data_IF_467401195226
#
_entry.id   IF_467401195226
#
_cell.length_a   1.000
_cell.length_b   1.000
_cell.length_c   1.000
_cell.angle_alpha   90.00
_cell.angle_beta   90.00
_cell.angle_gamma   90.00
#
_symmetry.space_group_name_H-M   'P 1'
#
loop_
_entity.id
_entity.type
_entity.pdbx_description
1 polymer ?
#
# COMPACT_ATOMS: atom_id res chain seq x y z
N UNK A 1 -16.77 -14.94 1.78
CA UNK A 1 -16.88 -13.56 2.45
C UNK A 1 -15.98 -12.64 2.13
N UNK A 2 -16.92 -11.47 1.33
CA UNK A 2 -15.69 -10.24 1.33
C UNK A 2 -15.94 -9.41 2.24
N UNK A 3 -15.30 -8.54 2.92
CA UNK A 3 -14.44 -7.64 3.93
C UNK A 3 -14.50 -6.20 3.00
N UNK A 4 -15.59 -5.31 3.69
CA UNK A 4 -15.21 -3.47 3.08
C UNK A 4 -13.83 -2.99 3.65
N UNK A 5 -13.36 -2.52 2.92
CA UNK A 5 -12.49 -1.04 3.50
C UNK A 5 -13.48 -0.12 3.32
N UNK A 6 -13.40 0.99 4.29
CA UNK A 6 -14.27 2.18 4.35
C UNK A 6 -13.22 3.33 4.88
N UNK A 7 -13.49 4.22 4.02
CA UNK A 7 -13.08 5.46 5.34
C UNK A 7 -13.95 6.60 6.20
N UNK A 8 -13.16 6.29 7.47
CA UNK A 8 -13.87 6.85 8.39
C UNK A 8 -13.12 7.76 9.12
N UNK A 9 -13.87 8.06 10.72
CA UNK A 9 -13.30 9.01 11.08
C UNK A 9 -12.80 8.14 12.44
N UNK A 10 -11.54 7.81 12.76
CA UNK A 10 -11.61 7.01 14.35
C UNK A 10 -9.83 7.81 14.00
N UNK A 11 -8.89 6.39 15.59
CA UNK A 11 -7.80 6.15 15.95
C UNK A 11 -6.94 6.52 15.44
N UNK A 12 -7.11 5.70 14.49
CA UNK A 12 -5.87 5.14 13.33
C UNK A 12 -6.45 5.38 12.29
N UNK A 13 -5.31 5.42 11.25
CA UNK A 13 -5.37 5.56 9.55
C UNK A 13 -6.17 4.26 9.47
N UNK A 14 -6.18 3.31 9.73
CA UNK A 14 -6.53 1.41 9.38
C UNK A 14 -7.54 1.49 10.00
N UNK A 15 -7.85 1.65 11.49
CA UNK A 15 -9.16 2.02 12.59
C UNK A 15 -10.19 2.86 11.15
N UNK A 16 -9.73 3.76 10.97
CA UNK A 16 -10.93 4.66 9.81
C UNK A 16 -11.02 4.18 8.51
N UNK A 17 -10.49 3.17 8.09
CA UNK A 17 -10.79 2.58 6.71
C UNK A 17 -11.20 0.89 6.72
N UNK A 18 -11.07 0.34 7.86
CA UNK A 18 -11.52 -0.78 8.34
C UNK A 18 -12.90 -0.93 8.81
N UNK A 19 -13.84 -1.72 8.62
CA UNK A 19 -15.10 -2.62 9.08
C UNK A 19 -15.41 -4.00 9.16
N UNK A 20 -15.17 -4.47 10.17
CA UNK A 20 -15.06 -5.71 9.98
C UNK A 20 -16.72 -6.46 10.19
N UNK A 21 -16.87 -5.43 10.83
CA UNK A 21 -18.59 -6.30 10.87
C UNK A 21 -19.61 -5.24 10.17
N UNK A 22 -19.36 -4.67 8.78
CA UNK A 22 -20.11 -3.78 8.24
C UNK A 22 -21.45 -2.61 9.15
N UNK A 23 -20.80 -2.37 10.45
CA UNK A 23 -21.76 -1.56 11.50
C UNK A 23 -21.24 -0.28 10.79
N UNK A 24 -19.94 0.03 10.97
CA UNK A 24 -19.52 1.38 11.04
C UNK A 24 -19.42 2.42 8.95
N UNK A 25 -20.35 3.12 9.51
CA UNK A 25 -20.61 3.78 7.81
C UNK A 25 -20.04 4.85 8.09
N UNK A 26 -18.66 5.13 6.90
CA UNK A 26 -18.21 6.45 6.61
C UNK A 26 -19.20 7.56 6.08
N UNK A 27 -18.71 8.80 6.92
CA UNK A 27 -19.22 9.94 6.46
C UNK A 27 -18.66 10.49 5.21
N UNK A 28 -17.80 10.04 4.66
CA UNK A 28 -17.36 10.66 3.54
C UNK A 28 -17.35 10.19 2.25
N UNK A 29 -18.47 10.27 1.39
CA UNK A 29 -18.94 9.79 0.42
C UNK A 29 -18.90 8.19 0.10
N UNK A 30 -19.52 7.63 1.05
CA UNK A 30 -20.28 6.21 1.01
C UNK A 30 -18.80 5.44 -0.26
N UNK A 31 -17.49 5.88 0.01
CA UNK A 31 -16.56 5.05 -0.77
C UNK A 31 -15.58 3.43 0.21
N UNK A 32 -15.99 2.70 -0.59
CA UNK A 32 -15.76 1.12 0.20
C UNK A 32 -14.98 0.56 -1.39
N UNK A 33 -14.72 -0.43 -0.96
CA UNK A 33 -14.08 -1.44 -1.91
C UNK A 33 -14.46 -2.61 -1.49
N UNK A 34 -14.59 -3.69 -2.27
CA UNK A 34 -14.96 -5.63 -1.53
C UNK A 34 -13.81 -5.89 -2.28
N UNK A 35 -13.03 -6.42 -1.12
CA UNK A 35 -11.94 -7.47 -0.80
C UNK A 35 -12.53 -8.90 -1.04
N UNK A 36 -11.66 -10.02 -2.13
CA UNK A 36 -12.10 -10.69 -2.17
C UNK A 36 -11.12 -12.05 -1.14
N UNK A 37 -10.14 -11.96 -0.94
CA UNK A 37 -8.97 -12.54 -0.28
C UNK A 37 -9.34 -11.97 1.22
N UNK A 38 -10.48 -12.45 2.35
CA UNK A 38 -10.46 -11.70 3.62
C UNK A 38 -9.67 -11.46 4.31
N UNK A 39 -8.58 -12.77 4.74
CA UNK A 39 -7.45 -13.28 5.23
C UNK A 39 -6.11 -11.63 5.19
N UNK A 40 -6.49 -11.10 4.15
CA UNK A 40 -5.79 -10.12 3.57
C UNK A 40 -6.25 -8.43 5.07
N UNK A 41 -7.53 -7.95 5.16
CA UNK A 41 -7.86 -7.70 6.41
C UNK A 41 -7.61 -8.08 7.33
N UNK A 42 -8.57 -9.06 7.52
CA UNK A 42 -8.16 -9.86 9.25
C UNK A 42 -6.32 -10.01 9.48
N UNK A 43 -5.69 -10.38 8.95
CA UNK A 43 -4.05 -10.07 9.15
C UNK A 43 -4.32 -8.72 9.64
N UNK A 44 -4.68 -7.82 8.29
CA UNK A 44 -3.86 -6.08 9.11
C UNK A 44 -4.21 -5.83 10.45
N UNK A 45 -5.79 -6.39 10.56
CA UNK A 45 -6.72 -6.20 12.04
C UNK A 45 -5.73 -6.67 13.16
N UNK A 46 -5.65 -8.19 12.63
CA UNK A 46 -4.55 -8.67 13.84
C UNK A 46 -3.17 -7.87 13.76
N UNK A 47 -2.49 -7.65 12.99
CA UNK A 47 -1.04 -7.06 13.12
C UNK A 47 -1.74 -5.18 13.77
N UNK A 48 -2.48 -4.77 13.18
CA UNK A 48 -2.71 -3.42 13.90
C UNK A 48 -3.38 -3.79 15.60
N UNK A 49 -3.71 -4.74 16.41
CA UNK A 49 -4.08 -5.00 17.44
C UNK A 49 -2.42 -5.40 18.21
N UNK A 50 -1.81 -5.88 17.18
CA UNK A 50 -0.69 -6.79 18.03
C UNK A 50 0.50 -5.57 18.52
N UNK A 51 0.44 -4.71 17.72
CA UNK A 51 0.60 -2.98 17.75
C UNK A 51 0.34 -2.40 18.27
N UNK A 52 -0.58 -2.24 18.89
CA UNK A 52 -1.40 -0.82 19.81
C UNK A 52 -1.56 -0.02 18.79
N UNK A 53 -1.96 0.00 17.35
CA UNK A 53 -2.30 0.56 16.41
C UNK A 53 -1.14 1.65 15.41
N UNK A 54 0.23 1.49 16.01
CA UNK A 54 1.24 2.05 15.35
C UNK A 54 1.43 1.65 13.91
N UNK A 55 0.80 0.23 13.38
CA UNK A 55 1.16 -0.26 12.31
C UNK A 55 0.51 -1.64 11.94
N UNK A 56 0.01 -1.61 10.87
CA UNK A 56 -0.60 -2.63 10.32
C UNK A 56 -0.03 -3.50 9.15
N UNK A 57 0.00 -4.59 8.73
CA UNK A 57 0.42 -5.28 7.47
C UNK A 57 -0.70 -6.57 7.08
N UNK A 58 -0.81 -6.84 6.07
CA UNK A 58 -1.13 -7.78 5.33
C UNK A 58 -0.77 -8.45 4.24
N UNK A 59 -0.85 -9.89 3.50
CA UNK A 59 -0.23 -10.56 3.00
C UNK A 59 -1.68 -11.27 1.98
N UNK A 60 -1.51 -11.33 0.58
CA UNK A 60 -2.10 -12.05 0.10
C UNK A 60 -1.24 -12.30 -1.18
N UNK A 61 -1.79 -13.29 -2.03
CA UNK A 61 -1.47 -13.93 -3.40
C UNK A 61 -2.51 -13.29 -4.55
N UNK A 62 -3.81 -12.41 -3.69
CA UNK A 62 -4.52 -11.59 -4.84
C UNK A 62 -4.21 -10.24 -5.25
N UNK A 63 -3.27 -10.19 -6.15
CA UNK A 63 -2.68 -9.02 -6.66
C UNK A 63 -3.79 -7.58 -6.67
N UNK A 64 -5.15 -8.27 -6.86
CA UNK A 64 -5.78 -7.26 -7.70
C UNK A 64 -6.42 -6.94 -6.04
N UNK A 65 -6.95 -7.23 -5.20
CA UNK A 65 -7.24 -7.48 -3.78
C UNK A 65 -6.10 -6.05 -2.93
N UNK A 66 -4.74 -6.68 -3.05
CA UNK A 66 -4.01 -5.87 -2.33
C UNK A 66 -3.80 -4.36 -3.55
N UNK A 67 -3.87 -4.25 -4.48
CA UNK A 67 -3.84 -2.76 -5.18
C UNK A 67 -5.03 -2.22 -5.00
N UNK A 68 -6.13 -2.53 -4.97
CA UNK A 68 -7.31 -2.16 -4.56
C UNK A 68 -7.23 -1.59 -3.05
N UNK A 69 -6.79 -2.16 -1.54
CA UNK A 69 -6.64 -2.12 -0.71
C UNK A 69 -5.43 -0.77 -0.23
N UNK A 70 -4.41 -0.72 -1.34
CA UNK A 70 -3.37 -0.13 -1.32
C UNK A 70 -3.95 1.49 -1.71
N UNK A 71 -4.65 1.65 -2.61
CA UNK A 71 -4.83 2.95 -3.16
C UNK A 71 -5.77 3.18 -2.77
N UNK A 72 -7.30 2.63 -2.27
CA UNK A 72 -8.14 2.91 -1.66
C UNK A 72 -7.71 3.24 0.00
N UNK A 73 -6.91 3.02 0.72
CA UNK A 73 -5.96 3.04 1.39
C UNK A 73 -5.18 4.68 1.31
N UNK A 74 -4.57 4.82 0.43
CA UNK A 74 -3.40 5.74 0.12
C UNK A 74 -4.36 6.94 -0.14
N UNK A 75 -5.51 6.69 -0.70
CA UNK A 75 -6.60 7.87 -1.37
C UNK A 75 -7.12 8.63 -0.08
N UNK A 76 -7.60 7.57 0.88
CA UNK A 76 -8.64 8.00 1.66
C UNK A 76 -8.06 8.42 2.90
N UNK A 77 -6.49 8.07 3.24
CA UNK A 77 -5.89 8.42 4.30
C UNK A 77 -5.19 9.98 4.46
N UNK A 78 -4.51 10.29 5.66
CA UNK A 78 -3.01 10.65 5.08
C UNK A 78 -1.80 10.46 5.85
N UNK A 79 -1.78 8.48 6.17
CA UNK A 79 -0.23 8.06 6.00
C UNK A 79 -0.02 7.69 4.73
N UNK A 80 1.06 7.12 5.10
CA UNK A 80 1.81 6.75 3.74
C UNK A 80 1.77 5.43 3.72
N UNK A 81 1.49 4.60 2.67
CA UNK A 81 1.50 3.69 2.28
C UNK A 81 2.06 2.64 1.60
N UNK A 82 2.37 1.02 1.58
CA UNK A 82 3.26 0.61 1.14
C UNK A 82 2.69 -0.81 0.39
N UNK A 83 2.96 -1.12 -1.22
CA UNK A 83 2.63 -2.29 -1.92
C UNK A 83 3.74 -2.86 -2.15
N UNK A 84 4.52 -3.87 -1.30
CA UNK A 84 5.37 -4.56 -1.95
C UNK A 84 4.87 -6.08 -2.41
N UNK A 85 5.73 -6.46 -3.53
CA UNK A 85 5.59 -7.41 -4.19
C UNK A 85 6.87 -8.78 -4.12
N UNK A 86 6.46 -9.87 -4.10
CA UNK A 86 7.49 -10.60 -3.99
C UNK A 86 7.01 -11.63 -4.78
N UNK A 87 8.57 -12.60 -5.19
CA UNK A 87 8.42 -13.42 -6.52
C UNK A 87 8.67 -14.63 -5.73
N UNK A 88 7.78 -15.69 -5.89
CA UNK A 88 9.00 -16.71 -5.03
C UNK A 88 8.34 -18.07 -6.13
N UNK A 89 9.63 -18.03 -7.75
CA UNK A 89 9.54 -18.91 -8.69
C UNK A 89 8.24 -19.10 -9.13
N UNK A 90 7.61 -17.31 -9.76
CA UNK A 90 6.97 -17.73 -10.01
C UNK A 90 5.62 -17.31 -9.28
N UNK A 91 5.40 -17.61 -7.96
CA UNK A 91 3.94 -17.51 -6.98
C UNK A 91 4.41 -16.05 -6.83
N UNK A 92 3.78 -15.32 -6.61
CA UNK A 92 3.38 -13.18 -6.58
C UNK A 92 2.61 -13.57 -5.29
N UNK A 93 3.21 -12.74 -4.08
CA UNK A 93 2.48 -12.10 -2.74
C UNK A 93 2.65 -10.95 -2.88
N UNK A 94 1.83 -10.50 -2.76
CA UNK A 94 1.62 -8.94 -2.15
C UNK A 94 1.57 -8.56 -1.01
N UNK A 95 2.30 -7.19 0.07
CA UNK A 95 2.16 -7.34 0.83
C UNK A 95 1.43 -5.38 1.16
N UNK A 96 0.50 -5.42 1.60
CA UNK A 96 0.42 -3.90 1.97
C UNK A 96 -0.10 -3.67 3.44
N UNK A 97 1.42 -2.44 3.82
CA UNK A 97 1.45 -2.07 5.14
C UNK A 97 1.52 -0.69 5.44
N UNK A 98 1.01 0.03 6.75
CA UNK A 98 1.44 1.32 6.82
C UNK A 98 1.85 1.92 8.20
N UNK A 99 2.89 2.65 8.68
CA UNK A 99 2.77 2.30 10.27
C UNK A 99 2.29 3.67 10.79
N UNK A 100 1.44 4.57 9.81
CA UNK A 100 0.40 5.30 10.75
C UNK A 100 0.98 6.74 10.22
N UNK A 101 1.84 6.82 10.07
CA UNK A 101 3.05 8.08 9.80
C UNK A 101 2.34 8.80 8.18
N UNK A 102 2.78 10.24 8.55
CA UNK A 102 2.53 10.77 7.05
C UNK A 102 3.79 11.26 6.21
N UNK A 103 5.10 10.72 6.23
CA UNK A 103 6.27 11.09 5.77
C UNK A 103 7.28 9.74 5.74
N UNK A 104 6.75 8.89 6.10
CA UNK A 104 7.59 7.80 5.76
C UNK A 104 6.91 6.40 6.25
N UNK A 105 7.29 5.42 5.34
CA UNK A 105 6.71 3.95 5.69
C UNK A 105 7.91 3.04 6.28
N UNK A 106 8.48 2.84 7.10
CA UNK A 106 10.34 2.20 6.82
C UNK A 106 10.03 0.61 6.10
N UNK A 107 11.41 -0.21 6.33
CA UNK A 107 11.32 -1.16 5.53
C UNK A 107 10.29 -2.30 5.61
N UNK A 108 10.05 -2.54 4.66
CA UNK A 108 9.15 -3.93 4.55
C UNK A 108 9.73 -4.90 5.48
N UNK A 109 10.99 -5.16 5.67
CA UNK A 109 10.95 -6.15 6.83
C UNK A 109 10.20 -5.74 8.23
N UNK A 110 10.05 -4.70 8.78
CA UNK A 110 9.11 -4.30 9.76
C UNK A 110 7.39 -4.15 9.89
N UNK A 111 7.62 -4.25 8.24
CA UNK A 111 6.33 -4.61 8.19
C UNK A 111 5.67 -6.11 7.91
N UNK A 112 7.04 -6.77 7.57
CA UNK A 112 6.44 -8.21 7.49
C UNK A 112 6.69 -9.02 8.55
N UNK A 113 7.21 -8.37 9.70
CA UNK A 113 7.25 -8.72 11.43
C UNK A 113 6.16 -9.83 11.22
N UNK A 114 6.40 -11.15 11.28
CA UNK A 114 5.53 -12.55 11.29
C UNK A 114 4.73 -12.51 10.23
N UNK A 115 4.51 -12.06 9.53
CA UNK A 115 4.13 -12.78 7.75
C UNK A 115 5.15 -13.51 7.19
N UNK A 116 4.30 -14.94 7.10
CA UNK A 116 5.23 -15.98 6.24
C UNK A 116 5.08 -15.37 4.67
N UNK A 117 5.92 -14.34 4.32
CA UNK A 117 6.70 -14.27 2.73
C UNK A 117 7.63 -14.77 2.25
N UNK A 118 7.33 -15.75 1.25
CA UNK A 118 8.83 -16.40 0.41
C UNK A 118 9.34 -14.97 -0.66
N UNK A 119 10.39 -15.58 -1.60
CA UNK A 119 10.69 -14.93 -2.67
C UNK A 119 11.49 -13.89 -2.61
N UNK A 120 11.82 -12.91 -3.55
CA UNK A 120 12.53 -11.58 -3.99
C UNK A 120 12.02 -11.02 -4.39
N UNK A 121 11.34 -9.15 -3.66
CA UNK A 121 11.09 -8.43 -4.26
C UNK A 121 11.22 -7.89 -5.30
N UNK A 122 9.69 -7.90 -5.85
CA UNK A 122 10.46 -7.33 -6.92
C UNK A 122 9.32 -6.46 -8.03
N UNK A 123 8.93 -5.39 -6.47
CA UNK A 123 7.71 -4.25 -6.44
C UNK A 123 7.52 -4.05 -5.54
N UNK A 124 8.22 -2.49 -5.43
CA UNK A 124 7.95 -1.58 -4.21
C UNK A 124 7.35 -0.28 -4.53
N UNK A 125 5.89 0.26 -4.09
CA UNK A 125 5.46 0.89 -4.34
C UNK A 125 5.03 1.99 -2.99
N UNK A 126 5.18 2.92 -2.61
CA UNK A 126 4.70 3.82 -1.25
C UNK A 126 4.03 4.55 -1.84
N UNK A 127 2.81 5.21 -0.80
CA UNK A 127 2.31 6.99 -1.39
C UNK A 127 3.00 8.02 -0.84
N UNK A 128 3.06 8.86 -1.66
CA UNK A 128 3.18 10.40 -0.77
C UNK A 128 1.67 11.23 -0.64
N UNK A 129 1.27 11.16 0.73
CA UNK A 129 -0.05 11.89 0.91
C UNK A 129 -0.16 13.23 0.74
N UNK A 130 1.08 13.68 1.09
CA UNK A 130 1.27 15.28 1.22
C UNK A 130 1.43 15.88 -0.28
N UNK A 131 0.31 16.98 -0.74
CA UNK A 131 0.54 17.37 -1.95
C UNK A 131 1.60 18.54 -2.09
N UNK A 132 2.24 18.99 -0.90
CA UNK A 132 3.70 19.71 -1.55
C UNK A 132 4.66 18.64 -1.18
N UNK A 133 4.55 17.70 -1.15
CA UNK A 133 5.42 16.61 -1.21
C UNK A 133 6.31 16.11 -2.78
N UNK A 134 7.38 15.32 -2.58
CA UNK A 134 7.94 15.07 -3.78
C UNK A 134 6.71 14.17 -4.69
N UNK A 135 7.03 14.32 -5.63
CA UNK A 135 6.31 13.08 -6.97
C UNK A 135 6.89 12.42 -6.94
N UNK A 136 8.07 11.89 -7.61
CA UNK A 136 8.66 10.95 -7.87
C UNK A 136 9.37 10.43 -6.27
N UNK A 137 11.18 9.94 -6.70
CA UNK A 137 11.24 9.28 -5.49
C UNK A 137 12.50 10.53 -4.86
N UNK A 138 11.74 10.37 -3.59
CA UNK A 138 12.84 11.85 -2.68
C UNK A 138 14.25 11.00 -2.59
N UNK A 139 15.35 11.87 -2.03
CA UNK A 139 15.93 11.59 -1.60
C UNK A 139 16.84 10.11 -1.00
N UNK A 140 15.86 9.69 -0.44
CA UNK A 140 16.06 8.83 0.69
C UNK A 140 15.17 7.48 0.04
N UNK A 141 14.35 7.71 -1.06
CA UNK A 141 13.89 6.96 -1.78
C UNK A 141 14.79 6.41 -2.55
N UNK A 142 15.37 7.05 -3.50
CA UNK A 142 16.74 7.13 -4.61
C UNK A 142 17.77 6.20 -3.64
N UNK A 143 18.24 7.05 -2.55
CA UNK A 143 19.66 6.26 -1.82
C UNK A 143 19.31 4.97 -1.72
N UNK A 144 17.69 4.36 -0.77
CA UNK A 144 17.07 2.88 -0.93
C UNK A 144 17.51 2.07 -2.46
N UNK A 145 17.00 3.01 -3.14
CA UNK A 145 16.43 1.76 -4.69
C UNK A 145 18.40 1.23 -4.81
N UNK A 146 19.47 2.15 -4.69
CA UNK A 146 20.47 1.24 -5.07
C UNK A 146 20.58 -0.35 -4.22
N UNK A 147 20.40 -0.67 -3.75
CA UNK A 147 20.44 -2.19 -3.22
C UNK A 147 19.19 -2.35 -3.11
N UNK A 148 18.34 -2.34 -3.78
CA UNK A 148 16.61 -2.77 -4.14
C UNK A 148 16.91 -3.34 -6.30
N UNK A 149 16.88 -4.72 -6.07
CA UNK A 149 16.70 -5.17 -7.66
C UNK A 149 15.24 -4.75 -7.79
N UNK A 150 13.93 -4.44 -7.11
CA UNK A 150 12.82 -4.15 -7.83
C UNK A 150 12.77 -3.06 -8.17
N UNK A 151 11.14 -3.10 -9.01
CA UNK A 151 11.04 -1.53 -9.79
C UNK A 151 10.23 -0.92 -8.27
N UNK A 152 11.09 0.51 -8.72
CA UNK A 152 10.34 1.22 -7.16
C UNK A 152 9.01 2.34 -7.92
N UNK A 153 8.25 2.65 -7.34
CA UNK A 153 7.58 4.02 -7.52
C UNK A 153 6.93 4.47 -6.66
N UNK A 154 6.32 5.82 -6.73
CA UNK A 154 5.56 6.49 -5.61
C UNK A 154 4.38 6.52 -6.10
N UNK A 155 3.12 6.82 -5.93
CA UNK A 155 2.04 6.97 -5.69
C UNK A 155 2.01 8.16 -5.34
N UNK A 156 1.96 9.54 -6.22
CA UNK A 156 1.24 10.79 -5.93
C UNK A 156 -0.36 10.59 -5.54
N UNK A 157 -0.83 10.89 -4.53
CA UNK A 157 -1.82 10.53 -3.77
C UNK A 157 -2.56 12.07 -4.30
N UNK A 158 -2.04 13.54 -4.87
CA UNK A 158 -2.55 14.76 -4.91
C UNK A 158 -3.47 14.65 -6.72
N UNK A 159 -2.47 13.96 -7.52
CA UNK A 159 -2.58 13.62 -8.47
C UNK A 159 -2.95 12.55 -9.47
N UNK A 160 -2.84 11.69 -8.26
CA UNK A 160 -3.46 9.85 -8.97
C UNK A 160 -2.44 9.56 -9.65
N UNK A 161 -1.02 10.22 -9.80
CA UNK A 161 -0.55 9.61 -11.01
C UNK A 161 0.51 8.53 -9.84
N UNK A 162 1.21 7.41 -10.92
CA UNK A 162 2.46 6.48 -10.21
C UNK A 162 4.14 6.78 -10.62
N UNK A 163 4.62 7.64 -10.29
CA UNK A 163 5.97 7.84 -10.64
C UNK A 163 7.32 6.72 -10.68
N UNK A 164 7.86 6.15 -11.82
CA UNK A 164 8.42 5.05 -11.14
C UNK A 164 9.70 5.92 -11.21
N UNK A 165 10.39 5.64 -9.92
CA UNK A 165 12.34 5.85 -9.85
C UNK A 165 12.98 4.83 -9.68
N UNK A 166 14.51 5.14 -9.89
CA UNK A 166 15.28 4.50 -9.53
C UNK A 166 16.46 5.01 -8.75
N UNK A 167 17.80 4.79 -8.50
CA UNK A 167 18.89 5.44 -7.36
C UNK A 167 19.30 6.37 -8.18
N UNK A 168 19.19 6.79 -9.36
CA UNK A 168 19.51 7.79 -10.20
C UNK A 168 18.67 9.46 -10.81
N UNK A 169 17.71 8.85 -10.49
CA UNK A 169 16.24 9.10 -11.53
C UNK A 169 15.26 9.41 -10.19
N UNK A 170 14.85 10.52 -9.81
CA UNK A 170 13.53 10.92 -9.01
C UNK A 170 11.98 10.29 -9.68
N UNK A 171 11.94 10.41 -11.55
CA UNK A 171 10.99 10.05 -12.22
C UNK A 171 11.37 9.46 -13.51
N UNK A 172 11.90 8.67 -13.60
CA UNK A 172 12.26 7.66 -14.55
C UNK A 172 10.44 8.25 -15.85
N UNK A 173 9.60 7.47 -15.02
CA UNK A 173 8.34 7.34 -15.88
C UNK A 173 7.01 8.07 -15.23
N UNK A 174 6.01 8.39 -15.07
CA UNK A 174 4.95 9.22 -14.58
C UNK A 174 3.73 8.97 -15.46
N UNK A 175 2.69 7.69 -15.28
CA UNK A 175 1.20 7.62 -15.29
C UNK A 175 0.13 8.09 -14.77
N UNK A 176 -0.90 8.21 -15.22
CA UNK A 176 -2.02 8.11 -14.40
C UNK A 176 -2.46 6.74 -14.40
N UNK A 177 -2.41 6.88 -12.82
CA UNK A 177 -3.06 5.43 -12.06
C UNK A 177 -4.83 6.15 -11.43
N UNK A 178 -5.30 5.73 -12.03
CA UNK A 178 -6.89 6.40 -11.08
C UNK A 178 -7.74 4.88 -10.98
N UNK A 179 -7.27 4.09 -11.01
CA UNK A 179 -7.45 2.60 -10.68
C UNK A 179 -6.45 1.82 -10.63
N UNK A 180 -6.82 0.83 -9.81
CA UNK A 180 -5.98 -0.58 -9.24
C UNK A 180 -5.22 -1.34 -10.46
N UNK A 181 -6.34 -1.22 -11.44
CA UNK A 181 -5.79 -2.04 -12.73
C UNK A 181 -4.67 -1.15 -12.95
N UNK A 182 -4.86 0.14 -13.57
CA UNK A 182 -3.55 1.10 -13.95
C UNK A 182 -2.37 0.66 -13.24
N UNK A 183 -2.30 0.56 -12.01
CA UNK A 183 -1.11 0.22 -10.76
C UNK A 183 -0.56 -1.04 -11.65
N UNK A 184 -1.69 -1.96 -11.81
CA UNK A 184 -1.04 -3.14 -11.63
C UNK A 184 -0.54 -3.27 -13.12
N UNK A 185 -1.24 -2.72 -13.88
CA UNK A 185 -0.71 -2.69 -15.27
C UNK A 185 0.96 -1.96 -15.62
N UNK A 186 0.61 -0.65 -15.10
CA UNK A 186 2.23 -0.27 -15.03
C UNK A 186 3.01 -0.61 -14.42
N UNK A 187 3.35 -1.63 -13.23
CA UNK A 187 4.00 -2.12 -12.62
C UNK A 187 4.44 -3.46 -13.27
N UNK A 188 3.93 -4.09 -14.44
CA UNK A 188 3.75 -5.55 -14.86
C UNK A 188 3.31 -6.40 -14.15
N UNK A 189 2.52 -6.21 -13.39
CA UNK A 189 1.81 -7.01 -12.51
C UNK A 189 0.68 -7.92 -13.47
N UNK A 190 0.05 -7.22 -14.11
CA UNK A 190 -0.96 -7.11 -15.24
C UNK A 190 -1.19 -7.28 -16.62
#
# INVERSE_FOLDING_TARGET
HNMTIESQRGKSEFDRLYNSSGTRKIKRGNKSIKVSDTKLLSGMVKMQTKHAGYKTAGSTQNLQDAAEVFKFAADNSKAEWRLDVYDDNGAKTAVVATKQSEDHVQNADEAMDGLAVEGNQVVNIHSHPNPLGTKGGSSDDMRNAKSSPARNAVYFKANQTLYEYNSTRSQIKGMSANTADDILRQMGLK
#
